data_IF_539984039818
#
_entry.id   IF_539984039818
#
_cell.length_a   1.000
_cell.length_b   1.000
_cell.length_c   1.000
_cell.angle_alpha   90.00
_cell.angle_beta   90.00
_cell.angle_gamma   90.00
#
_symmetry.space_group_name_H-M   'P 1'
#
loop_
_entity.id
_entity.type
_entity.pdbx_description
1 polymer ?
#
# COMPACT_ATOMS: atom_id res chain seq x y z
N UNK A 1 -9.89 -10.10 -32.05
CA UNK A 1 -8.72 -10.62 -33.67
C UNK A 1 -7.84 -11.70 -33.36
N UNK A 2 -8.02 -12.37 -33.98
CA UNK A 2 -6.64 -13.54 -33.86
C UNK A 2 -5.46 -13.15 -34.70
N UNK A 3 -4.33 -13.23 -33.68
CA UNK A 3 -3.18 -13.03 -34.21
C UNK A 3 -2.31 -14.34 -34.44
N UNK A 4 -2.10 -14.04 -36.21
CA UNK A 4 -1.58 -15.69 -36.67
C UNK A 4 -0.77 -15.91 -35.61
N UNK A 5 -0.02 -17.40 -35.81
CA UNK A 5 1.01 -17.50 -35.39
C UNK A 5 2.43 -17.11 -35.80
N UNK A 6 2.68 -16.85 -36.94
CA UNK A 6 4.14 -16.25 -37.11
C UNK A 6 3.95 -14.60 -37.19
N UNK A 7 2.65 -14.03 -36.94
CA UNK A 7 3.34 -12.52 -36.32
C UNK A 7 3.57 -12.45 -34.73
N UNK A 8 3.11 -13.97 -34.47
CA UNK A 8 3.38 -14.09 -32.75
C UNK A 8 5.30 -14.30 -32.71
N UNK A 9 5.48 -15.46 -33.31
CA UNK A 9 6.27 -15.86 -33.71
C UNK A 9 7.77 -14.51 -34.43
N UNK A 10 7.24 -13.56 -34.71
CA UNK A 10 8.11 -12.68 -35.43
C UNK A 10 7.96 -11.15 -34.15
N UNK A 11 6.99 -11.03 -33.09
CA UNK A 11 7.27 -10.60 -32.21
C UNK A 11 8.33 -11.36 -30.80
N UNK A 12 8.32 -12.52 -30.51
CA UNK A 12 9.10 -13.43 -29.91
C UNK A 12 10.25 -13.55 -30.28
N UNK A 13 11.26 -13.46 -31.83
CA UNK A 13 12.22 -13.22 -31.90
C UNK A 13 13.03 -11.77 -32.15
N UNK A 14 11.99 -10.28 -31.93
CA UNK A 14 12.80 -9.52 -31.25
C UNK A 14 12.69 -8.57 -29.73
N UNK A 15 11.87 -8.85 -29.63
CA UNK A 15 11.32 -8.44 -28.08
C UNK A 15 11.82 -8.93 -26.99
N UNK A 16 12.40 -9.95 -26.83
CA UNK A 16 13.35 -10.70 -25.86
C UNK A 16 13.55 -9.65 -24.73
N UNK A 17 13.32 -9.00 -24.11
CA UNK A 17 13.82 -8.32 -22.69
C UNK A 17 13.49 -8.80 -21.64
N UNK A 18 14.77 -8.25 -20.41
CA UNK A 18 14.00 -8.82 -19.03
C UNK A 18 13.49 -6.74 -19.15
N UNK A 19 12.33 -6.34 -18.23
CA UNK A 19 11.94 -4.98 -18.05
C UNK A 19 11.52 -4.98 -16.44
N UNK A 20 12.16 -4.04 -15.90
CA UNK A 20 11.89 -3.40 -14.76
C UNK A 20 10.51 -2.92 -14.84
N UNK A 21 9.83 -3.51 -13.33
CA UNK A 21 8.42 -2.84 -13.49
C UNK A 21 8.60 -1.93 -12.45
N UNK A 22 8.34 -0.92 -12.02
CA UNK A 22 7.67 0.08 -10.86
C UNK A 22 6.58 -0.70 -9.76
N UNK A 23 7.29 -1.12 -8.51
CA UNK A 23 5.91 -1.20 -8.12
C UNK A 23 5.49 -0.78 -6.94
N UNK A 24 4.39 -0.78 -6.83
CA UNK A 24 3.86 0.05 -5.47
C UNK A 24 3.50 -0.66 -4.26
N UNK A 25 3.45 0.15 -2.95
CA UNK A 25 3.31 -0.47 -1.84
C UNK A 25 2.17 -1.41 -1.88
N UNK A 26 1.16 -0.68 -2.60
CA UNK A 26 -0.23 -1.51 -2.26
C UNK A 26 -0.54 -2.95 -3.22
N UNK A 27 0.67 -3.08 -4.49
CA UNK A 27 0.92 -3.94 -5.38
C UNK A 27 1.74 -5.10 -4.42
N UNK A 28 2.55 -4.36 -3.47
CA UNK A 28 3.66 -5.45 -3.01
C UNK A 28 2.67 -6.16 -1.17
N UNK A 29 1.78 -5.51 -0.82
CA UNK A 29 1.14 -6.13 0.38
C UNK A 29 0.06 -6.50 -0.63
N UNK A 30 -0.78 -6.48 -1.98
CA UNK A 30 -1.76 -7.41 -2.57
C UNK A 30 -1.54 -8.57 -2.62
N UNK A 31 -0.30 -9.05 -2.70
CA UNK A 31 0.62 -10.33 -3.42
C UNK A 31 0.17 -11.47 -2.61
N UNK A 32 -0.85 -11.39 -1.71
CA UNK A 32 -1.22 -12.33 -1.17
C UNK A 32 -1.39 -13.88 -0.99
N UNK A 33 -1.35 -14.11 -2.63
CA UNK A 33 -1.73 -15.21 -3.41
C UNK A 33 -0.53 -16.68 -2.99
N UNK A 34 0.26 -16.31 -3.13
CA UNK A 34 1.05 -16.91 -2.55
C UNK A 34 2.46 -16.35 -1.21
N UNK A 35 1.57 -15.98 -0.20
CA UNK A 35 2.96 -15.25 0.96
C UNK A 35 3.69 -14.82 0.30
N UNK A 36 3.60 -14.15 -1.10
CA UNK A 36 5.09 -14.12 -0.99
C UNK A 36 5.53 -11.72 -1.18
N UNK A 37 4.12 -11.04 -0.58
CA UNK A 37 3.82 -10.12 -0.50
C UNK A 37 4.34 -9.54 1.07
N UNK A 38 5.08 -8.33 0.84
CA UNK A 38 5.40 -7.89 2.08
C UNK A 38 4.23 -7.23 2.93
N UNK A 39 3.84 -7.37 3.91
CA UNK A 39 2.38 -6.91 4.37
C UNK A 39 3.26 -5.66 4.83
N UNK A 40 2.51 -4.74 4.96
CA UNK A 40 2.65 -3.00 5.44
C UNK A 40 3.96 -2.50 5.54
N UNK A 41 4.45 -2.64 3.72
CA UNK A 41 5.43 -2.05 3.57
C UNK A 41 6.03 -0.82 4.03
N UNK A 42 4.89 0.10 3.59
CA UNK A 42 5.59 1.58 4.07
C UNK A 42 6.03 1.45 6.31
N UNK A 43 5.42 0.55 6.50
CA UNK A 43 5.36 0.50 8.12
C UNK A 43 7.28 -0.04 8.30
N UNK A 44 7.33 -0.72 7.58
CA UNK A 44 8.63 -0.96 7.61
C UNK A 44 10.27 -0.29 6.94
N UNK A 45 9.09 0.30 5.77
CA UNK A 45 10.13 1.29 5.24
C UNK A 45 10.71 2.45 6.02
N UNK A 46 9.38 2.70 6.90
CA UNK A 46 9.59 3.70 7.99
C UNK A 46 10.55 3.29 9.28
N UNK A 47 10.76 1.67 9.60
CA UNK A 47 11.32 1.53 10.49
C UNK A 47 13.07 1.16 10.28
N UNK A 48 13.07 0.67 8.83
CA UNK A 48 14.19 0.80 7.82
C UNK A 48 15.13 2.73 7.82
N UNK A 49 14.12 3.37 7.59
CA UNK A 49 14.73 4.55 7.28
C UNK A 49 15.06 5.35 8.97
N UNK A 50 14.28 4.90 10.19
CA UNK A 50 15.06 5.47 11.35
C UNK A 50 16.20 4.51 11.62
N UNK A 51 16.17 3.39 11.92
CA UNK A 51 17.13 1.95 11.86
C UNK A 51 18.89 2.98 11.30
N UNK A 52 18.54 3.62 10.25
CA UNK A 52 19.86 3.58 9.50
C UNK A 52 20.42 4.84 9.12
N UNK A 53 19.42 6.13 10.36
CA UNK A 53 19.78 7.60 10.61
C UNK A 53 20.27 7.68 12.05
N UNK A 54 19.67 6.75 13.08
CA UNK A 54 19.57 6.27 14.60
C UNK A 54 20.69 5.48 14.79
N UNK A 55 21.20 6.45 15.96
CA UNK A 55 22.67 6.33 16.85
C UNK A 55 22.22 5.14 17.55
N UNK A 56 21.59 4.68 18.21
CA UNK A 56 20.71 4.13 18.94
C UNK A 56 19.72 3.27 18.37
N UNK A 57 19.43 1.84 17.65
CA UNK A 57 18.58 1.07 17.90
C UNK A 57 16.84 0.86 18.35
N UNK A 58 17.36 1.01 19.86
CA UNK A 58 16.02 0.52 20.29
C UNK A 58 15.13 1.75 21.00
N UNK A 59 13.79 1.08 20.67
CA UNK A 59 12.81 1.85 20.54
C UNK A 59 12.36 2.60 19.34
N UNK A 60 13.22 1.87 18.26
CA UNK A 60 12.28 2.76 17.24
C UNK A 60 11.38 1.69 16.56
N UNK A 61 11.14 0.87 16.96
CA UNK A 61 9.91 0.10 16.35
C UNK A 61 8.63 0.65 17.03
N UNK A 62 9.20 1.12 18.85
CA UNK A 62 7.90 1.50 19.57
C UNK A 62 7.70 2.97 19.00
N UNK A 63 8.60 3.62 18.40
CA UNK A 63 8.24 4.97 18.00
C UNK A 63 7.69 5.03 16.67
N UNK A 64 8.38 3.81 15.77
CA UNK A 64 7.29 3.96 14.86
C UNK A 64 5.53 3.64 14.61
N UNK A 65 5.41 2.74 15.66
CA UNK A 65 4.16 2.02 15.84
C UNK A 65 3.52 3.29 16.54
N UNK A 66 4.16 4.07 17.62
CA UNK A 66 3.28 5.00 18.28
C UNK A 66 3.39 6.75 16.79
N UNK A 67 4.20 6.73 15.66
CA UNK A 67 4.06 7.62 14.81
C UNK A 67 2.52 7.01 13.73
N UNK A 68 2.37 5.68 14.09
CA UNK A 68 1.28 5.08 12.76
C UNK A 68 -0.34 5.13 14.21
N UNK A 69 -0.14 4.73 14.96
CA UNK A 69 -1.48 4.71 16.63
C UNK A 69 -2.03 7.02 16.44
N UNK A 70 -0.75 7.58 15.72
CA UNK A 70 -1.43 9.25 15.55
C UNK A 70 -2.00 9.21 14.60
N UNK A 71 -1.37 8.79 13.28
CA UNK A 71 -1.56 8.64 12.15
C UNK A 71 -2.93 8.46 11.78
N UNK A 72 -3.20 7.24 12.34
CA UNK A 72 -4.52 6.33 12.79
C UNK A 72 -5.60 7.87 13.04
N UNK A 73 -5.63 7.94 14.49
CA UNK A 73 -6.18 9.55 14.95
C UNK A 73 -6.11 10.21 14.13
N UNK A 74 -5.41 11.00 13.33
CA UNK A 74 -5.74 12.17 13.02
C UNK A 74 -6.66 11.43 11.29
N UNK A 75 -6.15 9.80 11.08
CA UNK A 75 -7.22 10.03 9.95
C UNK A 75 -8.77 9.34 10.34
N UNK A 76 -8.97 8.99 11.45
CA UNK A 76 -10.16 8.82 12.12
C UNK A 76 -10.71 10.15 12.19
N UNK A 77 -9.97 11.30 12.69
CA UNK A 77 -10.78 12.19 12.75
C UNK A 77 -11.08 12.96 11.34
N UNK A 78 -10.59 12.78 10.25
CA UNK A 78 -10.81 13.31 9.02
C UNK A 78 -12.05 12.66 7.97
N UNK A 79 -11.84 11.26 9.19
CA UNK A 79 -13.35 10.61 8.67
C UNK A 79 -14.43 10.39 9.85
N UNK A 80 -14.42 11.78 10.34
CA UNK A 80 -15.65 11.88 11.65
C UNK A 80 -16.08 10.71 12.29
N UNK A 81 -14.45 10.13 12.79
CA UNK A 81 -14.66 8.75 13.62
C UNK A 81 -14.56 9.27 15.04
N UNK A 82 -15.25 9.50 15.86
CA UNK A 82 -15.31 9.70 17.36
C UNK A 82 -14.02 9.05 17.79
N UNK A 83 -12.88 9.43 18.12
CA UNK A 83 -11.63 9.03 18.83
C UNK A 83 -11.16 9.95 19.34
N UNK A 84 -11.47 9.51 21.17
CA UNK A 84 -10.55 10.56 21.87
C UNK A 84 -9.36 10.52 22.15
N UNK A 85 -9.05 11.62 22.91
CA UNK A 85 -7.26 11.24 23.43
C UNK A 85 -7.39 10.37 24.40
N UNK A 86 -8.27 10.13 25.59
CA UNK A 86 -8.50 9.04 26.01
C UNK A 86 -8.45 7.97 25.87
N UNK A 87 -9.14 7.73 24.15
CA UNK A 87 -8.79 6.27 23.74
C UNK A 87 -7.45 6.15 23.18
N UNK A 88 -6.70 7.03 22.22
CA UNK A 88 -5.35 7.00 21.79
C UNK A 88 -4.56 6.53 23.51
N UNK A 89 -4.75 7.36 24.35
CA UNK A 89 -3.77 7.26 25.69
C UNK A 89 -4.01 5.80 26.11
N UNK A 90 -4.98 5.16 26.20
CA UNK A 90 -5.63 4.05 26.15
C UNK A 90 -5.00 2.66 25.84
N UNK A 91 -4.93 2.96 24.19
CA UNK A 91 -4.64 2.32 23.13
C UNK A 91 -2.89 2.48 23.31
N UNK A 92 -2.31 3.43 23.33
CA UNK A 92 -1.04 3.53 23.83
C UNK A 92 -0.45 2.55 25.15
N UNK A 93 -0.92 2.59 25.91
CA UNK A 93 -1.14 2.14 27.51
C UNK A 93 -1.18 0.29 27.37
N UNK A 94 -2.11 -0.18 26.02
CA UNK A 94 -2.21 -1.55 25.97
C UNK A 94 -1.10 -2.11 25.32
N UNK A 95 -0.99 -1.21 24.18
CA UNK A 95 -0.03 -1.83 23.55
C UNK A 95 1.65 -1.94 24.23
N UNK A 96 1.71 -1.34 24.76
CA UNK A 96 2.53 -1.54 26.07
C UNK A 96 2.26 -2.85 27.13
N UNK A 97 1.62 -2.94 27.73
CA UNK A 97 1.11 -4.10 28.46
C UNK A 97 1.00 -5.16 27.75
N UNK A 98 0.72 -5.31 26.23
CA UNK A 98 0.56 -6.48 25.13
C UNK A 98 1.79 -6.87 25.23
N UNK A 99 2.69 -6.08 24.89
CA UNK A 99 4.74 -6.46 24.18
C UNK A 99 5.09 -7.12 25.27
N UNK A 100 4.82 -6.27 26.34
CA UNK A 100 5.31 -6.59 28.00
C UNK A 100 4.88 -8.39 27.80
N UNK A 101 3.49 -8.76 28.31
CA UNK A 101 2.60 -9.62 28.23
C UNK A 101 3.60 -11.02 27.56
N UNK A 102 3.46 -10.41 26.28
CA UNK A 102 4.18 -11.42 25.02
C UNK A 102 5.99 -11.45 25.41
N UNK A 103 6.30 -11.16 26.50
CA UNK A 103 7.44 -10.69 26.37
C UNK A 103 8.78 -10.12 25.24
N UNK A 104 8.33 -9.14 24.47
CA UNK A 104 8.57 -8.63 23.65
C UNK A 104 9.49 -7.26 24.12
N UNK A 105 10.51 -6.69 23.67
CA UNK A 105 11.16 -5.78 24.05
C UNK A 105 10.61 -4.14 23.48
N UNK A 106 9.70 -4.59 22.25
CA UNK A 106 9.20 -3.23 21.59
C UNK A 106 7.83 -3.53 20.97
N UNK A 107 6.98 -2.89 21.02
CA UNK A 107 5.83 -2.71 20.47
C UNK A 107 5.40 -3.19 19.07
N UNK A 108 4.85 -3.81 18.36
CA UNK A 108 4.88 -4.28 16.97
C UNK A 108 3.40 -3.71 16.25
N UNK A 109 3.42 -3.85 15.41
CA UNK A 109 1.74 -4.01 14.28
C UNK A 109 0.72 -4.46 14.72
N UNK A 110 0.92 -6.08 15.67
CA UNK A 110 0.44 -6.64 16.28
C UNK A 110 -0.49 -5.86 17.75
N UNK A 111 0.34 -5.52 18.16
CA UNK A 111 -0.23 -5.11 19.61
C UNK A 111 -0.67 -3.68 19.52
N UNK A 112 -0.80 -2.86 18.39
CA UNK A 112 -1.07 -1.37 17.58
C UNK A 112 -2.72 -2.39 17.62
N UNK A 113 -3.03 -3.45 16.35
CA UNK A 113 -4.02 -3.78 15.80
C UNK A 113 -5.12 -4.06 16.98
N UNK A 114 -4.50 -4.80 18.21
CA UNK A 114 -5.23 -5.07 19.19
C UNK A 114 -5.55 -3.97 19.94
N UNK A 115 -4.76 -3.05 20.25
CA UNK A 115 -4.91 -1.92 20.73
C UNK A 115 -6.37 -1.12 20.24
N UNK A 116 -6.05 -0.63 19.22
CA UNK A 116 -7.20 -0.18 18.49
C UNK A 116 -8.33 -0.42 18.35
N UNK A 117 -8.40 -2.52 18.17
CA UNK A 117 -9.84 -2.89 18.16
C UNK A 117 -10.43 -2.82 19.75
N UNK A 118 -9.48 -2.44 20.44
CA UNK A 118 -10.21 -2.34 21.60
C UNK A 118 -10.40 -1.08 22.23
N UNK A 119 -9.96 -0.20 21.91
CA UNK A 119 -9.83 0.87 22.42
C UNK A 119 -10.78 1.95 21.43
N UNK A 120 -10.74 1.94 20.42
CA UNK A 120 -11.54 2.66 19.42
C UNK A 120 -12.53 2.03 18.92
N UNK A 121 -12.95 0.65 18.80
CA UNK A 121 -14.01 0.04 18.74
C UNK A 121 -14.87 -0.05 19.51
N UNK A 122 -16.28 0.76 19.91
CA UNK A 122 -16.94 0.88 21.12
C UNK A 122 -18.29 0.11 20.34
N UNK A 123 -18.40 -0.95 21.06
CA UNK A 123 -19.46 -1.93 20.86
C UNK A 123 -19.10 -3.02 20.16
N UNK A 124 -20.65 -3.20 19.03
CA UNK A 124 -20.42 -4.52 18.35
C UNK A 124 -19.34 -4.61 17.21
N UNK A 125 -18.57 -5.43 16.38
CA UNK A 125 -18.02 -5.68 15.42
C UNK A 125 -19.03 -5.65 14.32
N UNK A 126 -19.09 -4.10 13.49
CA UNK A 126 -19.56 -4.41 12.47
C UNK A 126 -18.44 -3.76 11.49
N UNK A 127 -19.07 -3.97 9.75
CA UNK A 127 -17.98 -2.88 9.14
C UNK A 127 -17.81 -1.72 9.58
N UNK A 128 -19.07 -1.02 9.44
CA UNK A 128 -18.61 0.27 9.68
C UNK A 128 -17.95 0.60 10.86
N UNK A 129 -17.80 -0.28 12.44
CA UNK A 129 -16.96 -0.44 13.21
C UNK A 129 -15.53 -0.71 12.71
N UNK A 130 -14.93 -1.35 12.13
CA UNK A 130 -13.93 -1.63 11.69
C UNK A 130 -12.90 -1.04 10.70
N UNK A 131 -13.66 0.56 10.51
CA UNK A 131 -13.24 1.55 9.57
C UNK A 131 -11.84 2.26 10.46
N UNK A 132 -11.55 2.19 11.78
CA UNK A 132 -10.24 2.07 12.42
C UNK A 132 -8.76 1.45 12.00
N UNK A 133 -9.33 0.28 12.02
CA UNK A 133 -8.27 -0.84 11.45
C UNK A 133 -7.99 -0.79 10.12
N UNK A 134 -9.02 -0.38 9.31
CA UNK A 134 -8.67 0.09 7.95
C UNK A 134 -8.03 0.93 7.56
N UNK A 135 -8.19 1.89 8.29
CA UNK A 135 -7.54 3.10 8.16
C UNK A 135 -5.73 3.11 8.67
N UNK A 136 -5.79 2.54 9.92
CA UNK A 136 -4.90 1.79 10.00
C UNK A 136 -3.27 0.95 8.88
N UNK A 137 -4.35 -0.07 8.41
CA UNK A 137 -4.02 -1.05 7.82
C UNK A 137 -3.79 -0.19 6.44
N UNK A 138 -4.12 1.22 5.65
CA UNK A 138 -3.98 1.76 4.84
C UNK A 138 -2.72 2.97 4.75
N UNK A 139 -2.54 3.45 6.58
CA UNK A 139 -1.38 3.77 6.39
C UNK A 139 -0.06 3.08 6.84
N UNK A 140 0.13 1.42 6.79
CA UNK A 140 0.73 1.22 6.89
C UNK A 140 1.61 0.31 5.92
N UNK A 141 0.37 -0.10 4.88
CA UNK A 141 0.89 0.09 3.62
C UNK A 141 1.25 0.90 2.74
N UNK A 142 0.62 1.99 2.85
CA UNK A 142 1.34 3.71 2.33
C UNK A 142 0.40 3.48 0.67
N UNK A 143 0.84 4.42 0.41
CA UNK A 143 0.86 4.74 -1.35
C UNK A 143 2.12 4.91 -2.12
N UNK A 144 3.46 4.79 -1.55
CA UNK A 144 4.66 5.34 -2.53
C UNK A 144 4.85 3.95 -3.49
N UNK A 145 5.34 4.37 -4.90
CA UNK A 145 5.31 3.66 -6.06
C UNK A 145 7.05 3.81 -5.71
N UNK A 146 7.41 2.82 -6.45
CA UNK A 146 9.41 2.31 -6.45
C UNK A 146 9.47 3.37 -8.10
N UNK A 147 10.69 4.02 -7.92
CA UNK A 147 11.23 4.38 -9.05
C UNK A 147 12.08 3.54 -9.73
N UNK A 148 12.18 3.60 -11.02
CA UNK A 148 12.55 3.05 -11.71
C UNK A 148 13.87 4.19 -12.90
N UNK A 149 14.83 3.86 -12.21
CA UNK A 149 16.04 4.59 -12.59
C UNK A 149 15.68 5.20 -14.55
N UNK A 150 16.25 5.84 -15.16
CA UNK A 150 16.88 6.24 -16.56
C UNK A 150 16.54 5.26 -17.19
N UNK A 151 15.41 4.01 -17.46
CA UNK A 151 15.21 3.18 -18.56
C UNK A 151 14.97 3.73 -20.06
N UNK A 152 15.72 3.84 -20.71
CA UNK A 152 15.81 4.34 -22.16
C UNK A 152 14.79 2.84 -22.83
N UNK A 153 14.14 2.11 -22.00
CA UNK A 153 13.75 1.07 -23.05
C UNK A 153 12.13 0.96 -22.19
N UNK A 154 10.95 1.03 -22.49
CA UNK A 154 9.77 1.11 -22.17
C UNK A 154 8.98 -0.09 -23.00
N UNK A 155 8.70 -1.23 -21.67
CA UNK A 155 8.59 -2.23 -22.78
C UNK A 155 7.85 -2.53 -23.63
N UNK A 156 8.08 -3.12 -24.93
CA UNK A 156 6.67 -3.11 -25.84
C UNK A 156 5.57 -3.06 -25.73
N UNK A 157 4.63 -4.32 -24.78
CA UNK A 157 3.50 -4.00 -24.67
C UNK A 157 2.89 -2.93 -23.90
N UNK A 158 3.53 -1.73 -23.28
CA UNK A 158 3.54 -0.71 -22.76
C UNK A 158 3.34 0.44 -23.86
N UNK A 159 4.30 0.32 -24.45
CA UNK A 159 4.39 1.35 -25.45
C UNK A 159 3.37 1.14 -26.79
N UNK A 160 3.41 0.09 -26.99
CA UNK A 160 2.02 -0.35 -27.64
C UNK A 160 0.47 -0.06 -26.97
N UNK A 161 0.22 -0.05 -26.15
CA UNK A 161 -1.08 0.45 -25.28
C UNK A 161 -1.21 1.95 -25.12
N UNK A 162 -0.16 2.41 -24.86
CA UNK A 162 0.17 3.70 -24.84
C UNK A 162 -0.13 4.39 -26.10
N UNK A 163 0.43 3.87 -27.32
CA UNK A 163 -0.37 4.35 -28.68
C UNK A 163 -1.62 4.09 -28.76
N UNK A 164 -2.08 2.87 -28.50
CA UNK A 164 -3.08 2.80 -28.80
C UNK A 164 -4.41 3.68 -28.22
N UNK A 165 -3.94 3.88 -26.56
CA UNK A 165 -4.68 5.24 -25.77
C UNK A 165 -4.68 6.24 -26.56
N UNK A 166 -3.71 7.05 -27.44
CA UNK A 166 -3.74 8.14 -28.29
C UNK A 166 -4.44 8.05 -29.56
N UNK A 167 -4.10 6.59 -30.07
CA UNK A 167 -4.99 6.67 -31.10
C UNK A 167 -6.56 7.22 -30.83
N UNK A 168 -6.95 6.07 -29.55
CA UNK A 168 -8.40 6.61 -29.16
C UNK A 168 -8.71 7.16 -28.46
N UNK A 169 -7.93 8.22 -28.21
CA UNK A 169 -7.55 9.84 -27.72
C UNK A 169 -7.94 9.37 -25.76
N UNK A 170 -8.17 8.34 -25.59
CA UNK A 170 -7.90 7.97 -23.92
C UNK A 170 -6.85 8.48 -23.09
N UNK A 171 -7.24 9.18 -22.25
CA UNK A 171 -6.66 9.61 -20.91
C UNK A 171 -6.17 9.04 -19.83
N UNK A 172 -5.14 8.49 -19.88
CA UNK A 172 -4.68 7.36 -18.96
C UNK A 172 -4.53 7.55 -17.81
N UNK A 173 -4.06 8.75 -17.67
CA UNK A 173 -3.54 10.06 -16.08
C UNK A 173 -4.55 10.55 -15.45
N UNK A 174 -5.82 10.35 -15.11
CA UNK A 174 -7.26 10.89 -15.08
C UNK A 174 -7.23 10.06 -13.60
N UNK A 175 -7.49 11.32 -12.85
CA UNK A 175 -8.24 10.39 -11.37
C UNK A 175 -9.91 10.09 -11.68
N UNK A 176 -10.15 11.06 -12.25
CA UNK A 176 -11.74 10.86 -12.17
C UNK A 176 -11.70 9.56 -13.28
N UNK A 177 -12.88 8.81 -13.17
CA UNK A 177 -13.27 7.98 -14.56
C UNK A 177 -14.07 8.73 -15.51
N UNK A 178 -13.05 8.31 -16.52
CA UNK A 178 -13.73 8.79 -18.02
C UNK A 178 -14.46 7.85 -18.69
N UNK A 179 -15.66 8.12 -19.20
CA UNK A 179 -16.46 7.20 -20.44
C UNK A 179 -16.16 8.13 -21.50
N UNK A 180 -15.65 7.46 -22.33
CA UNK A 180 -15.56 7.37 -23.58
C UNK A 180 -16.35 6.43 -25.01
N UNK A 181 -16.66 6.72 -25.96
CA UNK A 181 -17.41 6.05 -26.87
C UNK A 181 -16.51 5.85 -28.09
N UNK A 182 -15.62 4.57 -27.61
CA UNK A 182 -15.06 4.11 -28.70
C UNK A 182 -15.69 3.27 -30.36
N UNK A 183 -15.62 4.20 -31.65
CA UNK A 183 -16.13 3.04 -32.53
C UNK A 183 -15.58 2.10 -32.85
N UNK A 184 -16.07 0.79 -32.98
CA UNK A 184 -14.95 -0.33 -33.63
C UNK A 184 -14.77 -0.21 -35.37
N UNK A 185 -15.59 0.58 -35.74
CA UNK A 185 -15.46 0.73 -37.35
C UNK A 185 -15.29 2.03 -37.71
N UNK A 186 -14.04 2.51 -37.54
CA UNK A 186 -13.14 3.35 -38.21
C UNK A 186 -12.51 2.76 -39.32
N UNK A 187 -12.90 3.29 -40.74
CA UNK A 187 -12.35 2.40 -41.49
C UNK A 187 -11.01 3.82 -41.92
#
# INVERSE_FOLDING_TARGET
MIISKEKLHKLSQKDEGCFPVAYSYEAADALSGYASGIQRPYFYDCVMNKLIHCDDPAGVYSDTVLDLLIGTVRACDKHDIPVSMADASAAQSMMSGLAALRGCHECGLYELEDAITSSFIKGEKTISSALPIDLMHKLATGDKTGHIGDINHVPPLIADFEEQCKRFRLKIKTVTPNKTEVSLFTT
#
